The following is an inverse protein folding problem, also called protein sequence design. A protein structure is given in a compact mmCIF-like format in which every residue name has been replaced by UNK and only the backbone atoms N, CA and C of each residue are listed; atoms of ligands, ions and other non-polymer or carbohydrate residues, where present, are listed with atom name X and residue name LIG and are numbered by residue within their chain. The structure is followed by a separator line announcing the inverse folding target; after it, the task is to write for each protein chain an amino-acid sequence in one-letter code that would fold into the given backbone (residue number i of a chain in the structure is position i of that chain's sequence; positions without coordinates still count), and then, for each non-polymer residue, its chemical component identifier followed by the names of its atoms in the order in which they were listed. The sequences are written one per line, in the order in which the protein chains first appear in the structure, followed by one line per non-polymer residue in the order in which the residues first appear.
data_IF_172864647460
#
_entry.id   IF_172864647460
#
_cell.length_a   1.000
_cell.length_b   1.000
_cell.length_c   1.000
_cell.angle_alpha   90.00
_cell.angle_beta   90.00
_cell.angle_gamma   90.00
#
_symmetry.space_group_name_H-M   'P 1'
#
loop_
_entity.id
_entity.type
_entity.pdbx_description
1 polymer ?
#
# COMPACT_ATOMS: atom_id res chain seq x y z
N UNK A 1 -3.89 9.43 5.13
CA UNK A 1 -3.61 10.52 6.09
C UNK A 1 -4.30 10.31 7.56
N UNK A 2 -5.21 11.39 7.02
CA UNK A 2 -6.60 11.12 8.57
C UNK A 2 -7.25 10.24 8.85
N UNK A 3 -7.03 9.09 7.82
CA UNK A 3 -7.55 8.14 8.43
C UNK A 3 -6.64 7.35 9.60
N UNK A 4 -5.89 7.40 9.41
CA UNK A 4 -4.45 6.65 10.69
C UNK A 4 -4.22 7.57 12.40
N UNK A 5 -5.14 8.65 12.25
CA UNK A 5 -4.84 9.70 13.29
C UNK A 5 -5.43 8.56 14.62
N UNK A 6 -6.01 8.09 14.97
CA UNK A 6 -6.64 6.74 15.76
C UNK A 6 -5.62 5.55 15.99
N UNK A 7 -5.09 5.05 14.82
CA UNK A 7 -3.86 4.13 14.80
C UNK A 7 -2.55 5.14 15.92
N UNK A 8 -2.76 6.12 15.44
CA UNK A 8 -1.39 7.09 15.76
C UNK A 8 -1.38 7.63 17.26
N UNK A 9 -2.40 7.89 17.74
CA UNK A 9 -2.69 8.43 19.01
C UNK A 9 -2.91 7.16 19.79
N UNK A 10 -3.05 6.15 19.52
CA UNK A 10 -2.84 4.66 19.88
C UNK A 10 -1.37 4.71 20.54
N UNK A 11 -0.66 4.67 19.31
CA UNK A 11 0.70 4.69 19.00
C UNK A 11 1.88 5.55 19.88
N UNK A 12 1.21 6.58 20.16
CA UNK A 12 1.65 7.70 21.41
C UNK A 12 0.83 6.98 22.84
N UNK A 13 0.20 6.71 22.79
CA UNK A 13 -0.58 6.29 24.20
C UNK A 13 0.34 4.75 24.68
N UNK A 14 0.27 3.54 24.17
CA UNK A 14 1.23 2.82 24.17
C UNK A 14 2.78 3.04 23.83
N UNK A 15 3.23 4.13 23.79
CA UNK A 15 4.79 4.88 24.21
C UNK A 15 5.56 4.18 23.19
N UNK A 16 5.12 3.40 22.00
CA UNK A 16 5.92 2.85 21.15
C UNK A 16 6.81 3.35 20.28
N UNK A 17 6.53 4.94 20.12
CA UNK A 17 7.62 6.34 20.29
C UNK A 17 9.15 5.84 20.69
N UNK A 18 9.42 5.35 22.19
CA UNK A 18 10.39 4.52 22.75
C UNK A 18 11.21 4.09 22.11
N UNK A 19 10.47 2.63 21.49
CA UNK A 19 10.87 1.67 20.39
C UNK A 19 11.50 1.82 19.30
N UNK A 20 10.96 3.05 18.50
CA UNK A 20 11.28 3.81 17.79
C UNK A 20 13.03 4.19 17.77
N UNK A 21 13.04 4.79 19.09
CA UNK A 21 14.11 5.72 19.72
C UNK A 21 15.29 4.54 19.60
N UNK A 22 15.02 3.34 20.12
CA UNK A 22 16.24 2.29 20.74
C UNK A 22 17.12 1.46 18.93
N UNK A 23 18.22 2.09 19.07
CA UNK A 23 18.93 1.40 17.48
C UNK A 23 18.81 -0.04 17.45
N UNK A 24 18.71 -0.39 18.70
CA UNK A 24 18.73 -1.60 18.45
C UNK A 24 17.39 -2.53 17.91
N UNK A 25 16.09 -2.52 17.80
CA UNK A 25 15.22 -2.11 16.83
C UNK A 25 15.37 -2.28 15.51
N UNK A 26 15.98 -0.93 15.16
CA UNK A 26 16.13 -0.73 13.40
C UNK A 26 17.03 -2.00 13.06
N UNK A 27 18.58 -2.11 14.29
CA UNK A 27 19.50 -3.11 13.56
C UNK A 27 19.08 -4.37 12.88
N UNK A 28 17.88 -5.12 14.07
CA UNK A 28 17.36 -6.28 14.04
C UNK A 28 16.22 -6.35 12.81
N UNK A 29 15.40 -5.32 12.76
CA UNK A 29 14.47 -5.21 11.59
C UNK A 29 14.86 -4.71 10.12
N UNK A 30 16.07 -4.42 9.75
CA UNK A 30 17.06 -4.13 8.85
C UNK A 30 17.57 -5.53 8.31
N UNK A 31 17.89 -6.22 9.36
CA UNK A 31 18.23 -7.35 9.26
C UNK A 31 16.80 -8.33 8.72
N UNK A 32 16.05 -7.99 9.15
CA UNK A 32 14.53 -9.01 9.03
C UNK A 32 14.38 -8.77 7.01
N UNK A 33 14.16 -10.04 6.39
CA UNK A 33 14.29 -9.86 5.35
C UNK A 33 12.35 -9.44 4.90
N UNK A 34 11.55 -10.35 5.83
CA UNK A 34 9.86 -10.40 5.43
C UNK A 34 9.45 -8.83 6.03
N UNK A 35 10.56 -8.20 7.16
CA UNK A 35 10.76 -6.62 7.28
C UNK A 35 10.58 -5.75 6.13
N UNK A 36 11.96 -5.64 5.96
CA UNK A 36 12.64 -5.48 4.22
C UNK A 36 11.53 -5.61 3.30
N UNK A 37 10.85 -6.53 2.86
CA UNK A 37 9.68 -6.86 1.69
C UNK A 37 9.03 -6.09 2.36
N UNK A 38 8.20 -5.86 3.60
CA UNK A 38 6.73 -5.04 3.97
C UNK A 38 6.90 -3.91 3.58
N UNK A 39 7.93 -3.17 4.06
CA UNK A 39 8.11 -1.72 4.33
C UNK A 39 8.90 -1.37 3.35
N UNK A 40 9.41 -1.80 2.58
CA UNK A 40 10.15 -1.29 1.12
C UNK A 40 10.44 -1.99 0.23
N UNK A 41 10.58 -2.63 0.20
CA UNK A 41 10.42 -3.85 -1.68
C UNK A 41 9.37 -3.82 -2.29
N UNK A 42 7.89 -4.16 -1.25
CA UNK A 42 6.71 -4.32 -1.62
C UNK A 42 6.31 -3.18 -2.41
N UNK A 43 6.53 -2.17 -1.35
CA UNK A 43 5.49 -0.57 -1.68
C UNK A 43 6.87 0.11 -2.93
N UNK A 44 7.92 -0.53 -2.77
CA UNK A 44 8.76 0.55 -4.13
C UNK A 44 8.55 -0.90 -5.49
N UNK A 45 7.90 -1.67 -5.19
CA UNK A 45 8.17 -2.30 -6.29
C UNK A 45 6.59 -2.42 -7.23
N UNK A 46 5.79 -2.39 -6.21
CA UNK A 46 4.47 -2.10 -6.78
C UNK A 46 3.91 -0.81 -7.11
N UNK A 47 4.60 0.22 -6.43
CA UNK A 47 4.36 1.81 -7.11
C UNK A 47 5.19 1.74 -8.62
N UNK A 48 6.35 1.56 -8.21
CA UNK A 48 7.21 1.41 -9.56
C UNK A 48 6.81 0.70 -10.93
N UNK A 49 6.31 -0.33 -10.84
CA UNK A 49 5.14 -1.59 -11.84
C UNK A 49 4.35 -0.40 -12.40
N UNK A 50 2.95 0.37 -11.15
CA UNK A 50 2.11 1.14 -11.51
C UNK A 50 2.26 2.75 -11.60
N UNK A 51 3.39 3.16 -11.52
CA UNK A 51 3.47 4.46 -11.85
C UNK A 51 4.40 4.71 -12.26
N UNK A 52 5.11 4.03 -12.67
CA UNK A 52 6.55 4.44 -13.65
C UNK A 52 6.77 3.60 -14.62
N UNK A 53 5.76 2.82 -14.57
CA UNK A 53 5.71 2.17 -15.78
C UNK A 53 4.82 1.83 -16.62
N UNK A 54 3.12 1.69 -15.59
CA UNK A 54 1.88 1.65 -16.18
C UNK A 54 1.31 2.88 -16.57
N UNK A 55 1.36 3.85 -15.65
CA UNK A 55 0.93 5.30 -15.75
C UNK A 55 1.21 6.11 -17.36
N UNK A 56 2.79 6.32 -17.02
CA UNK A 56 3.00 6.98 -18.28
C UNK A 56 2.90 6.45 -19.87
N UNK A 57 2.15 4.71 -19.61
CA UNK A 57 1.60 4.56 -20.83
C UNK A 57 -0.28 5.03 -20.95
N UNK A 58 -0.37 4.91 -19.92
CA UNK A 58 -2.31 4.97 -19.67
C UNK A 58 -2.20 6.53 -20.38
N UNK A 59 -1.75 7.41 -19.50
CA UNK A 59 -1.58 8.96 -19.81
C UNK A 59 -1.78 9.63 -21.22
N UNK A 60 -0.82 9.02 -21.79
CA UNK A 60 -0.74 9.42 -23.58
C UNK A 60 -2.25 8.80 -24.39
N UNK A 61 -2.06 7.67 -23.98
CA UNK A 61 -3.17 6.95 -24.43
C UNK A 61 -4.52 6.79 -24.42
N UNK A 62 -5.00 7.28 -23.49
CA UNK A 62 -5.91 7.59 -22.40
C UNK A 62 -6.55 8.55 -22.03
N UNK A 63 -5.70 9.28 -22.17
CA UNK A 63 -6.14 10.54 -21.27
C UNK A 63 -5.51 10.92 -19.83
N UNK A 64 -5.83 12.20 -18.77
CA UNK A 64 -5.50 12.33 -18.01
C UNK A 64 -6.62 11.26 -16.96
N UNK A 65 -7.82 11.77 -17.56
CA UNK A 65 -9.63 11.41 -16.42
C UNK A 65 -9.42 9.77 -16.75
N UNK A 66 -9.01 8.84 -17.71
CA UNK A 66 -9.34 7.64 -17.96
C UNK A 66 -8.20 6.94 -16.88
N UNK A 67 -6.87 7.51 -17.00
CA UNK A 67 -5.59 6.83 -16.43
C UNK A 67 -5.74 6.76 -14.47
N UNK A 68 -6.58 7.77 -14.33
CA UNK A 68 -6.72 7.72 -13.03
C UNK A 68 -7.89 7.19 -12.30
N UNK A 69 -8.79 6.87 -13.40
CA UNK A 69 -9.43 5.36 -13.08
C UNK A 69 -9.06 3.96 -13.12
N UNK A 70 -8.53 3.71 -14.87
CA UNK A 70 -8.00 2.89 -14.73
C UNK A 70 -6.16 2.20 -13.95
N UNK A 71 -5.78 2.79 -14.00
CA UNK A 71 -4.31 2.52 -13.56
C UNK A 71 -4.69 1.97 -11.99
N UNK A 72 -5.54 2.59 -11.01
CA UNK A 72 -5.74 1.71 -9.63
C UNK A 72 -7.03 0.81 -9.65
N UNK A 73 -7.85 0.77 -11.02
CA UNK A 73 -8.72 -0.90 -10.44
C UNK A 73 -7.37 -1.91 -11.24
N UNK A 74 -6.48 -1.60 -11.94
CA UNK A 74 -5.57 -2.89 -12.24
C UNK A 74 -3.98 -2.89 -11.16
N UNK A 75 -4.30 -1.65 -10.17
CA UNK A 75 -3.54 -1.83 -8.83
C UNK A 75 -4.35 -2.60 -7.79
N UNK A 76 -5.57 -2.30 -7.82
CA UNK A 76 -6.80 -3.20 -7.05
C UNK A 76 -6.96 -4.56 -7.46
N UNK A 77 -7.20 -4.96 -8.73
CA UNK A 77 -7.06 -6.67 -9.13
C UNK A 77 -5.85 -6.92 -9.00
N UNK A 78 -4.93 -6.46 -9.21
CA UNK A 78 -3.22 -7.09 -8.73
C UNK A 78 -3.78 -8.32 -6.78
N UNK A 79 -4.22 -7.42 -6.13
CA UNK A 79 -3.98 -7.79 -4.68
C UNK A 79 -5.21 -9.20 -4.80
N UNK A 80 -6.12 -9.42 -5.69
CA UNK A 80 -6.74 -10.64 -5.54
C UNK A 80 -6.56 -12.35 -5.63
N UNK A 81 -4.85 -12.05 -5.99
CA UNK A 81 -4.34 -12.91 -5.64
C UNK A 81 -3.99 -13.86 -4.33
N UNK A 82 -4.60 -12.72 -3.19
CA UNK A 82 -4.60 -12.81 -1.80
C UNK A 82 -5.51 -13.58 -1.66
N UNK A 83 -6.41 -13.89 -2.00
CA UNK A 83 -8.15 -14.69 -2.16
C UNK A 83 -7.69 -15.93 -1.91
N UNK A 84 -6.71 -16.38 -2.49
CA UNK A 84 -6.31 -18.11 -3.04
C UNK A 84 -5.31 -18.23 -1.70
N UNK A 85 -4.46 -17.48 -1.28
CA UNK A 85 -3.96 -17.56 0.04
C UNK A 85 -4.93 -17.63 1.56
N UNK A 86 -6.32 -16.67 1.51
CA UNK A 86 -7.10 -17.10 2.25
C UNK A 86 -8.30 -18.02 2.12
N UNK A 87 -8.25 -18.74 0.96
CA UNK A 87 -9.00 -19.52 1.01
C UNK A 87 -8.69 -21.25 1.59
N UNK A 88 -7.19 -20.63 1.32
CA UNK A 88 -6.61 -22.26 1.43
C UNK A 88 -6.38 -21.76 3.32
N UNK A 89 -6.45 -21.15 3.71
CA UNK A 89 -6.15 -20.72 5.67
C UNK A 89 -7.40 -20.67 6.14
N UNK A 90 -8.35 -20.90 5.35
CA UNK A 90 -9.62 -20.80 6.20
C UNK A 90 -11.29 -21.47 5.43
N UNK A 91 -11.78 -21.96 6.15
CA UNK A 91 -13.16 -22.79 5.52
C UNK A 91 -14.17 -21.62 5.18
N UNK A 92 -13.90 -20.38 6.12
CA UNK A 92 -14.79 -19.16 5.92
C UNK A 92 -14.62 -18.59 4.45
N UNK A 93 -15.30 -19.18 3.21
CA UNK A 93 -15.23 -18.59 2.15
C UNK A 93 -16.06 -17.47 2.02
N UNK A 94 -16.94 -17.15 2.28
CA UNK A 94 -17.82 -15.70 2.42
C UNK A 94 -16.61 -14.84 3.53
N UNK A 95 -16.34 -15.14 4.84
CA UNK A 95 -15.43 -14.57 5.33
C UNK A 95 -13.86 -13.60 4.18
N UNK A 96 -13.42 -14.61 3.43
CA UNK A 96 -11.96 -14.89 2.44
C UNK A 96 -12.89 -13.99 1.43
N UNK A 97 -13.55 -13.98 0.77
CA UNK A 97 -14.44 -13.12 -0.48
C UNK A 97 -14.87 -11.48 0.28
N UNK A 98 -15.25 -11.30 1.67
CA UNK A 98 -15.34 -9.99 2.15
C UNK A 98 -14.39 -9.51 2.41
N UNK A 99 -12.93 -10.10 2.50
CA UNK A 99 -12.08 -9.28 2.90
C UNK A 99 -11.48 -8.66 1.81
N UNK A 100 -11.05 -10.11 0.67
CA UNK A 100 -10.90 -9.65 -0.68
C UNK A 100 -11.58 -8.57 -1.35
N UNK A 101 -12.83 -8.37 -1.47
CA UNK A 101 -13.30 -7.54 -1.89
C UNK A 101 -13.14 -5.88 -1.24
N UNK A 102 -12.58 -5.75 0.20
CA UNK A 102 -12.26 -5.34 0.83
C UNK A 102 -11.53 -4.26 0.79
N UNK A 103 -9.94 -5.50 0.57
CA UNK A 103 -9.00 -4.71 0.00
C UNK A 103 -8.79 -4.82 -1.33
N UNK A 104 -9.78 -5.08 -2.32
CA UNK A 104 -9.64 -4.40 -3.35
C UNK A 104 -10.43 -3.46 -3.81
N UNK A 105 -11.14 -2.95 -3.18
CA UNK A 105 -11.97 -1.67 -2.89
C UNK A 105 -10.84 -0.43 -2.48
N UNK A 106 -9.96 -0.56 -1.26
CA UNK A 106 -9.63 0.22 -0.73
C UNK A 106 -8.47 0.28 -1.29
N UNK A 107 -7.31 -0.86 -1.80
CA UNK A 107 -6.05 -0.79 -2.59
C UNK A 107 -6.23 0.37 -3.96
N UNK A 108 -7.65 -0.26 -4.84
CA UNK A 108 -8.45 0.74 -5.65
C UNK A 108 -8.00 2.63 -5.44
N UNK A 109 -8.92 2.90 -4.27
CA UNK A 109 -9.30 4.18 -3.45
C UNK A 109 -7.53 4.71 -3.39
N UNK A 110 -6.79 3.69 -2.53
CA UNK A 110 -5.06 3.98 -2.38
C UNK A 110 -4.77 4.22 -3.76
N UNK A 111 -4.90 3.50 -4.93
CA UNK A 111 -4.32 3.62 -5.99
C UNK A 111 -4.08 5.01 -6.85
N UNK A 112 -5.39 5.32 -6.47
CA UNK A 112 -6.20 6.78 -7.15
C UNK A 112 -5.63 8.10 -6.72
N UNK A 113 -5.17 7.88 -4.99
CA UNK A 113 -4.80 8.76 -4.35
C UNK A 113 -3.22 8.61 -4.89
N UNK A 114 -2.01 7.65 -5.42
CA UNK A 114 -0.64 7.57 -6.04
C UNK A 114 -0.94 7.97 -6.46
N UNK A 115 -1.74 8.03 -7.80
CA UNK A 115 -1.87 8.21 -8.80
C UNK A 115 -1.68 9.76 -9.30
N UNK A 116 -2.47 10.89 -8.00
CA UNK A 116 -2.84 12.07 -8.31
C UNK A 116 -1.53 12.22 -7.42
N UNK A 117 -0.85 11.97 -6.69
CA UNK A 117 0.21 12.20 -6.15
C UNK A 117 1.55 12.21 -6.63
N UNK A 118 1.78 11.41 -7.51
CA UNK A 118 2.79 11.09 -8.85
C UNK A 118 2.53 12.11 -9.88
N UNK A 119 1.42 12.74 -10.13
CA UNK A 119 0.87 13.34 -11.43
C UNK A 119 1.12 14.84 -10.92
N UNK A 120 0.76 15.11 -9.47
CA UNK A 120 0.81 16.62 -8.88
C UNK A 120 2.31 16.96 -8.67
N UNK A 121 3.23 16.20 -8.37
CA UNK A 121 4.27 15.93 -7.76
C UNK A 121 5.51 16.14 -8.88
N UNK A 122 4.91 15.50 -9.97
CA UNK A 122 6.24 14.57 -10.37
C UNK A 122 7.23 13.71 -10.14
N UNK A 123 7.27 13.54 -8.67
CA UNK A 123 8.42 12.61 -8.09
C UNK A 123 7.61 11.27 -7.67
N UNK A 124 8.17 10.26 -7.98
CA UNK A 124 8.29 8.41 -7.50
C UNK A 124 8.15 8.50 -5.72
N UNK A 125 9.10 9.38 -5.31
CA UNK A 125 9.28 9.73 -3.93
C UNK A 125 7.71 9.90 -3.18
N UNK A 126 7.03 10.37 -3.73
CA UNK A 126 5.86 11.09 -2.64
C UNK A 126 4.86 9.52 -2.75
N UNK A 127 4.40 8.66 -4.04
CA UNK A 127 3.42 7.63 -3.67
C UNK A 127 4.36 6.40 -2.66
N UNK A 128 5.44 6.44 -3.52
CA UNK A 128 6.00 5.49 -2.11
C UNK A 128 5.85 5.50 -0.69
N UNK A 129 6.68 6.85 -0.37
CA UNK A 129 6.46 7.18 1.13
C UNK A 129 4.93 6.76 1.29
N UNK A 130 4.13 7.38 0.84
CA UNK A 130 2.56 7.17 1.54
C UNK A 130 2.55 5.43 1.40
N UNK A 131 3.06 5.09 0.27
CA UNK A 131 2.79 3.30 0.25
C UNK A 131 3.33 2.97 1.94
N UNK A 132 4.70 2.92 1.43
CA UNK A 132 5.71 2.42 2.91
C UNK A 132 4.87 3.17 4.20
N UNK A 133 4.54 4.18 4.78
CA UNK A 133 3.56 4.54 5.44
C UNK A 133 2.52 4.28 5.70
N UNK A 134 1.41 3.57 5.17
CA UNK A 134 0.18 2.66 4.76
C UNK A 134 0.70 1.47 5.20
N UNK A 135 1.74 0.71 4.73
CA UNK A 135 2.27 -0.61 5.01
C UNK A 135 2.74 -0.91 6.11
N UNK A 136 3.41 0.01 7.35
CA UNK A 136 4.03 0.56 8.35
C UNK A 136 2.77 0.34 9.54
N UNK A 137 1.89 1.40 9.40
CA UNK A 137 0.52 1.58 9.83
C UNK A 137 -0.14 0.45 10.32
N UNK A 138 0.47 -0.77 9.73
CA UNK A 138 -0.54 -1.84 9.09
C UNK A 138 -1.66 -1.41 7.91
N UNK A 139 -2.66 -1.61 7.64
CA UNK A 139 -4.06 -1.82 7.11
C UNK A 139 -4.60 -0.95 8.49
N UNK A 140 -6.08 -0.84 8.58
CA UNK A 140 -7.12 -2.08 8.97
C UNK A 140 -7.39 -3.19 8.17
#
# INVERSE_FOLDING_TARGET
MVLFAGPLVLHYFDGVWSLYMEPRYWYLNLRNLIWLRNHVVAPFSEEFTFRACMLPILVPCLGHQAAVIICPLFFGIAHFHHLIERLRRTNNVKLAVMQSVFQFAYTTVFGAYSVYLFLRTGHFVAPFVAHAFCNHMGFP
#
